data_IF_805571993444
#
_entry.id   IF_805571993444
#
_cell.length_a   1.000
_cell.length_b   1.000
_cell.length_c   1.000
_cell.angle_alpha   90.00
_cell.angle_beta   90.00
_cell.angle_gamma   90.00
#
_symmetry.space_group_name_H-M   'P 1'
#
loop_
_entity.id
_entity.type
_entity.pdbx_description
1 polymer ?
#
# COMPACT_ATOMS: atom_id res chain seq x y z
N UNK A 1 -51.71 16.14 -50.08
CA UNK A 1 -51.73 14.83 -48.88
C UNK A 1 -50.75 14.34 -48.93
N UNK A 2 -49.99 14.84 -47.76
CA UNK A 2 -48.51 14.09 -47.48
C UNK A 2 -48.68 13.72 -46.03
N UNK A 3 -48.73 12.10 -45.43
CA UNK A 3 -48.75 12.24 -44.38
C UNK A 3 -47.47 12.53 -43.49
N UNK A 4 -47.48 13.02 -42.60
CA UNK A 4 -46.51 13.51 -41.26
C UNK A 4 -45.74 12.10 -40.59
N UNK A 5 -44.57 11.64 -41.09
CA UNK A 5 -43.88 10.50 -40.27
C UNK A 5 -43.23 11.30 -38.88
N UNK A 6 -44.19 10.91 -37.84
CA UNK A 6 -43.45 10.86 -36.50
C UNK A 6 -42.43 10.09 -35.74
N UNK A 7 -41.03 10.98 -36.04
CA UNK A 7 -39.95 10.56 -35.41
C UNK A 7 -40.26 9.59 -33.96
N UNK A 8 -39.81 8.38 -33.90
CA UNK A 8 -39.80 7.84 -32.11
C UNK A 8 -38.81 8.56 -31.48
N UNK A 9 -39.53 9.54 -30.27
CA UNK A 9 -38.75 10.31 -29.53
C UNK A 9 -38.00 9.01 -28.37
N UNK A 10 -38.80 7.71 -28.75
CA UNK A 10 -38.39 6.59 -27.81
C UNK A 10 -36.74 6.53 -27.48
N UNK A 11 -36.81 6.69 -29.15
CA UNK A 11 -34.89 5.78 -29.04
C UNK A 11 -33.98 7.14 -28.47
N UNK A 12 -34.26 8.17 -28.49
CA UNK A 12 -33.13 9.57 -27.38
C UNK A 12 -33.43 8.81 -26.25
N UNK A 13 -34.43 8.58 -25.46
CA UNK A 13 -34.60 8.29 -24.01
C UNK A 13 -33.89 6.97 -23.62
N UNK A 14 -34.09 6.18 -24.77
CA UNK A 14 -33.15 4.70 -24.22
C UNK A 14 -31.73 5.35 -24.28
N UNK A 15 -31.81 5.67 -25.09
CA UNK A 15 -29.89 6.42 -25.44
C UNK A 15 -29.82 7.32 -24.12
N UNK A 16 -30.30 7.64 -23.96
CA UNK A 16 -29.99 8.80 -22.43
C UNK A 16 -29.62 8.01 -21.53
N UNK A 17 -30.56 6.83 -21.16
CA UNK A 17 -30.65 5.85 -19.87
C UNK A 17 -29.50 5.20 -19.54
N UNK A 18 -29.55 4.64 -21.41
CA UNK A 18 -28.32 3.46 -21.37
C UNK A 18 -26.72 4.72 -20.96
N UNK A 19 -26.51 5.72 -21.64
CA UNK A 19 -25.40 6.55 -21.16
C UNK A 19 -25.38 6.83 -19.55
N UNK A 20 -26.62 7.66 -19.06
CA UNK A 20 -26.22 7.60 -18.00
C UNK A 20 -26.48 6.41 -16.84
N UNK A 21 -26.62 5.20 -17.13
CA UNK A 21 -26.43 3.94 -16.40
C UNK A 21 -24.90 3.49 -16.39
N UNK A 22 -23.76 3.69 -17.87
CA UNK A 22 -22.47 3.70 -18.26
C UNK A 22 -21.45 4.67 -17.23
N UNK A 23 -22.42 6.18 -17.09
CA UNK A 23 -21.71 7.24 -16.42
C UNK A 23 -21.52 6.79 -14.89
N UNK A 24 -22.71 6.14 -14.58
CA UNK A 24 -23.06 5.81 -12.76
C UNK A 24 -21.98 4.09 -12.59
N UNK A 25 -21.16 3.78 -13.47
CA UNK A 25 -20.22 2.71 -13.02
C UNK A 25 -18.69 2.89 -12.59
N UNK A 26 -18.61 4.28 -13.18
CA UNK A 26 -17.38 5.11 -12.39
C UNK A 26 -17.23 5.56 -10.99
N UNK A 27 -17.51 4.29 -10.07
CA UNK A 27 -17.00 4.12 -8.78
C UNK A 27 -15.53 4.35 -8.81
N UNK A 28 -14.94 5.52 -8.32
CA UNK A 28 -13.52 5.36 -8.31
C UNK A 28 -13.17 4.42 -6.96
N UNK A 29 -13.10 2.66 -7.49
CA UNK A 29 -12.32 2.34 -6.23
C UNK A 29 -11.05 2.44 -5.97
N UNK A 30 -10.53 3.57 -6.74
CA UNK A 30 -9.21 4.28 -5.70
C UNK A 30 -9.31 5.58 -4.79
N UNK A 31 -10.06 5.31 -3.94
CA UNK A 31 -9.59 5.96 -2.40
C UNK A 31 -8.35 5.00 -2.14
N UNK A 32 -7.64 5.46 -2.67
CA UNK A 32 -6.36 4.90 -1.67
C UNK A 32 -6.45 5.75 -0.58
N UNK A 33 -6.61 5.58 0.89
CA UNK A 33 -6.73 6.13 1.81
C UNK A 33 -4.87 6.38 2.06
N UNK A 34 -5.23 7.98 2.45
CA UNK A 34 -3.72 8.47 2.21
C UNK A 34 -3.51 8.06 4.16
N UNK A 35 -3.19 6.85 4.09
CA UNK A 35 -3.39 6.51 5.22
C UNK A 35 -2.39 7.01 6.09
N UNK A 36 -2.43 8.16 6.54
CA UNK A 36 -1.32 9.06 7.67
C UNK A 36 -2.39 9.50 8.56
N UNK A 37 -3.34 9.19 8.59
CA UNK A 37 -4.55 9.66 9.94
C UNK A 37 -4.58 8.48 10.59
N UNK A 38 -4.76 7.28 10.35
CA UNK A 38 -4.83 6.31 11.14
C UNK A 38 -3.29 5.48 11.89
N UNK A 39 -2.46 5.80 11.61
CA UNK A 39 -1.70 5.30 12.30
C UNK A 39 -0.98 5.79 13.57
N UNK A 40 -1.29 7.45 13.14
CA UNK A 40 -1.25 8.00 14.84
C UNK A 40 -2.32 7.57 15.96
N UNK A 41 -3.31 7.40 15.46
CA UNK A 41 -4.17 6.62 16.29
C UNK A 41 -4.36 5.42 16.40
N UNK A 42 -3.71 4.22 15.91
CA UNK A 42 -3.23 2.71 15.97
C UNK A 42 -1.82 2.63 16.81
N UNK A 43 -0.84 3.35 16.72
CA UNK A 43 0.21 3.38 17.42
C UNK A 43 -0.27 4.22 18.81
N UNK A 44 -1.08 4.80 18.98
CA UNK A 44 -1.58 5.61 20.74
C UNK A 44 -2.68 4.84 21.23
N UNK A 45 -3.16 3.45 20.71
CA UNK A 45 -3.72 2.55 21.01
C UNK A 45 -2.76 1.32 21.66
N UNK A 46 -1.70 1.44 20.98
CA UNK A 46 -0.98 0.14 21.69
C UNK A 46 -0.04 0.50 23.15
N UNK A 47 -0.20 -1.23 23.58
CA UNK A 47 0.54 -0.58 25.20
C UNK A 47 1.82 -0.43 24.72
N UNK A 48 2.64 -0.18 25.50
CA UNK A 48 3.63 1.30 25.82
C UNK A 48 5.04 -0.44 25.89
N UNK A 49 5.40 -0.62 25.05
CA UNK A 49 6.58 -2.01 25.60
C UNK A 49 7.21 -1.54 26.96
N UNK A 50 7.25 -2.69 27.51
CA UNK A 50 7.94 -2.73 29.09
C UNK A 50 9.27 -3.19 29.31
N UNK A 51 9.79 -3.70 27.71
CA UNK A 51 11.30 -4.39 28.18
C UNK A 51 12.08 -4.56 27.22
N UNK A 52 13.07 -4.86 27.36
CA UNK A 52 13.44 -5.64 26.08
C UNK A 52 13.40 -6.86 25.93
N UNK A 53 12.93 -7.03 24.38
CA UNK A 53 12.71 -8.52 23.93
C UNK A 53 13.50 -9.88 23.78
N UNK A 54 15.11 -9.31 23.34
CA UNK A 54 15.81 -10.29 23.45
C UNK A 54 17.16 -9.64 23.27
N UNK A 55 18.51 -10.72 23.14
CA UNK A 55 19.89 -10.07 22.75
C UNK A 55 19.69 -11.23 21.51
N UNK A 56 20.12 -10.78 20.30
CA UNK A 56 20.10 -11.75 19.44
C UNK A 56 21.58 -11.51 18.18
N UNK A 57 22.33 -12.60 18.06
CA UNK A 57 23.69 -12.54 17.48
C UNK A 57 23.72 -13.30 16.19
N UNK A 58 24.00 -13.07 15.46
CA UNK A 58 24.13 -13.36 14.15
C UNK A 58 25.19 -13.76 14.54
N UNK A 59 26.34 -15.13 13.12
CA UNK A 59 24.78 -15.51 12.54
C UNK A 59 23.89 -16.86 12.84
N UNK A 60 23.65 -17.25 14.39
CA UNK A 60 23.45 -17.71 15.26
C UNK A 60 21.47 -18.25 15.44
N UNK A 61 21.27 -16.61 15.70
CA UNK A 61 19.87 -16.65 15.54
C UNK A 61 18.93 -15.83 14.25
N UNK A 62 20.31 -16.26 13.04
CA UNK A 62 19.85 -15.34 11.79
C UNK A 62 19.03 -13.86 11.63
N UNK A 63 17.80 -13.95 11.00
CA UNK A 63 16.89 -13.03 10.31
C UNK A 63 15.53 -12.73 11.46
N UNK A 64 15.37 -14.20 11.55
CA UNK A 64 13.95 -14.56 12.44
C UNK A 64 13.60 -13.70 13.36
N UNK A 65 14.10 -12.90 14.68
CA UNK A 65 14.00 -12.02 15.49
C UNK A 65 13.78 -11.10 14.73
N UNK A 66 13.76 -10.08 13.16
CA UNK A 66 13.61 -9.54 12.86
C UNK A 66 11.92 -9.70 11.54
N UNK A 67 12.34 -10.23 11.16
CA UNK A 67 10.96 -10.96 10.78
C UNK A 67 9.57 -11.44 11.07
N UNK A 68 9.74 -11.85 12.47
CA UNK A 68 9.19 -11.95 13.58
C UNK A 68 8.60 -10.83 13.86
N UNK A 69 9.12 -9.62 13.77
CA UNK A 69 8.68 -8.38 14.39
C UNK A 69 8.10 -7.90 13.40
N UNK A 70 8.34 -7.96 12.06
CA UNK A 70 7.71 -7.59 11.00
C UNK A 70 6.25 -8.21 10.59
N UNK A 71 6.08 -9.47 11.02
CA UNK A 71 4.98 -10.68 11.22
C UNK A 71 3.88 -9.77 12.64
N UNK A 72 4.68 -9.10 13.65
CA UNK A 72 3.76 -9.07 14.77
C UNK A 72 3.52 -7.63 14.79
N UNK A 73 3.98 -6.67 13.53
CA UNK A 73 3.87 -5.39 13.17
C UNK A 73 2.56 -5.33 12.58
N UNK A 74 1.30 -4.47 13.81
CA UNK A 74 -0.25 -4.02 13.36
C UNK A 74 0.23 -2.48 12.77
N UNK A 75 0.78 -1.56 13.21
CA UNK A 75 0.46 -0.27 12.78
C UNK A 75 1.37 0.38 11.69
N UNK A 76 2.61 0.39 12.10
CA UNK A 76 3.53 0.78 11.92
C UNK A 76 4.99 -0.06 11.28
N UNK A 77 5.88 -0.16 10.75
CA UNK A 77 7.30 -0.47 10.09
C UNK A 77 8.03 0.25 9.64
N UNK A 78 9.28 1.12 10.48
CA UNK A 78 10.20 2.19 9.79
C UNK A 78 11.54 1.58 9.93
N UNK A 79 12.00 0.86 8.79
CA UNK A 79 13.12 0.85 8.65
C UNK A 79 14.54 1.81 7.77
N UNK A 80 15.61 1.50 8.56
CA UNK A 80 16.67 2.18 7.83
C UNK A 80 17.25 1.55 7.41
N UNK A 81 18.03 0.96 6.39
CA UNK A 81 19.01 0.30 5.80
C UNK A 81 20.10 0.67 4.73
N UNK A 82 20.95 -0.17 4.56
CA UNK A 82 22.22 0.54 3.60
C UNK A 82 21.98 0.06 2.23
N UNK A 83 21.54 -1.61 2.16
CA UNK A 83 20.86 -1.72 1.38
C UNK A 83 19.63 -3.18 1.85
N UNK A 84 18.99 -3.29 0.63
CA UNK A 84 17.94 -4.12 0.82
C UNK A 84 17.99 -5.15 -0.43
N UNK A 85 18.08 -5.88 -0.31
CA UNK A 85 18.54 -7.04 -1.39
C UNK A 85 18.15 -8.66 -0.97
N UNK A 86 17.20 -8.94 0.36
CA UNK A 86 17.26 -10.02 0.62
C UNK A 86 15.96 -10.49 0.53
N UNK A 87 15.37 -11.19 0.04
CA UNK A 87 14.27 -11.68 -1.02
C UNK A 87 13.09 -11.91 0.57
N UNK A 88 13.55 -12.51 1.58
CA UNK A 88 12.46 -12.96 2.36
C UNK A 88 12.17 -11.39 3.13
N UNK A 89 13.47 -10.82 3.57
CA UNK A 89 12.76 -9.21 4.44
C UNK A 89 12.22 -8.66 3.01
N UNK A 90 12.28 -8.11 1.80
CA UNK A 90 11.30 -7.97 0.91
C UNK A 90 9.82 -8.24 1.03
N UNK A 91 9.65 -9.91 1.01
CA UNK A 91 8.27 -10.36 0.94
C UNK A 91 7.77 -9.95 2.09
N UNK A 92 8.27 -10.13 3.28
CA UNK A 92 7.67 -9.80 4.68
C UNK A 92 7.21 -8.55 5.11
N UNK A 93 8.06 -7.32 4.32
CA UNK A 93 7.59 -5.96 4.07
C UNK A 93 6.77 -5.51 3.08
N UNK A 94 6.67 -6.42 2.20
CA UNK A 94 5.39 -6.34 1.35
C UNK A 94 4.35 -7.00 2.13
N UNK A 95 4.28 -8.15 2.86
CA UNK A 95 3.27 -8.84 3.72
C UNK A 95 2.67 -7.97 4.41
N UNK A 96 3.20 -7.47 5.49
CA UNK A 96 2.97 -6.26 6.46
C UNK A 96 2.30 -5.12 5.72
N UNK A 97 2.42 -4.40 4.79
CA UNK A 97 2.20 -3.80 3.62
C UNK A 97 0.64 -4.20 3.42
N UNK A 98 0.06 -5.06 2.53
CA UNK A 98 -0.85 -5.83 2.34
C UNK A 98 -1.55 -6.14 3.71
N UNK A 99 -1.12 -6.23 4.65
CA UNK A 99 -2.23 -6.21 5.89
C UNK A 99 -2.90 -5.17 6.45
N UNK A 100 -2.15 -3.97 5.31
CA UNK A 100 -2.44 -2.36 5.87
C UNK A 100 -1.27 -1.69 7.09
N UNK A 101 -0.63 -2.67 7.09
CA UNK A 101 0.97 -1.93 7.91
C UNK A 101 1.57 -0.96 7.26
N UNK A 102 1.52 0.69 7.90
CA UNK A 102 2.20 1.79 7.01
C UNK A 102 3.59 1.24 6.68
N UNK A 103 4.32 0.88 5.91
CA UNK A 103 5.06 0.51 5.76
C UNK A 103 6.44 1.75 4.70
N UNK A 104 7.46 2.20 5.64
CA UNK A 104 8.69 3.07 5.15
C UNK A 104 10.03 2.57 4.91
N UNK A 105 10.59 2.87 4.20
CA UNK A 105 11.81 2.00 3.80
C UNK A 105 12.53 3.54 3.72
N UNK A 106 13.84 4.22 4.21
CA UNK A 106 14.55 4.75 3.82
C UNK A 106 16.02 3.85 3.82
N UNK A 107 16.23 3.98 2.84
CA UNK A 107 17.22 3.51 2.10
C UNK A 107 18.82 4.50 1.41
N UNK A 108 19.77 3.98 1.72
CA UNK A 108 21.16 4.58 1.37
C UNK A 108 21.03 4.94 -0.21
N UNK A 109 21.35 5.98 -1.17
CA UNK A 109 21.17 5.80 -2.05
C UNK A 109 22.63 5.28 -3.04
N UNK A 110 23.45 5.69 -2.89
CA UNK A 110 24.93 5.19 -2.91
C UNK A 110 25.69 4.16 -2.16
N UNK A 111 25.54 3.43 -1.95
CA UNK A 111 26.04 2.40 -1.09
C UNK A 111 27.51 1.99 -1.19
N UNK A 112 27.93 1.97 -2.29
CA UNK A 112 29.18 1.96 -3.11
C UNK A 112 29.94 3.05 -3.61
N UNK A 113 29.38 4.04 -3.26
CA UNK A 113 29.86 5.35 -4.24
C UNK A 113 30.28 5.69 -5.85
N UNK A 114 29.28 4.50 -6.58
CA UNK A 114 29.40 4.84 -8.09
C UNK A 114 28.38 4.02 -8.49
N UNK A 115 27.66 5.07 -9.19
CA UNK A 115 26.63 5.33 -10.38
C UNK A 115 25.28 4.22 -10.12
N UNK A 116 25.49 3.08 -9.68
CA UNK A 116 24.47 1.84 -9.56
C UNK A 116 23.61 2.62 -8.70
N UNK A 117 23.20 3.45 -7.99
CA UNK A 117 22.13 3.42 -7.02
C UNK A 117 20.87 2.99 -7.11
N UNK A 118 20.10 2.74 -5.67
CA UNK A 118 19.15 2.02 -5.80
C UNK A 118 18.05 2.72 -6.39
N UNK A 119 17.46 2.30 -6.86
CA UNK A 119 16.23 3.03 -7.90
C UNK A 119 14.72 3.02 -6.96
N UNK A 120 14.31 4.63 -7.11
CA UNK A 120 13.46 4.44 -6.04
C UNK A 120 11.97 4.37 -7.17
N UNK A 121 11.00 3.20 -6.09
CA UNK A 121 9.78 2.90 -6.75
C UNK A 121 8.90 3.35 -6.22
N UNK A 122 8.44 4.26 -6.77
CA UNK A 122 6.95 5.39 -6.26
C UNK A 122 5.89 4.68 -6.34
#
# INVERSE_FOLDING_TARGET
MFPNVSRPVAGRAFAALLVLLLMASCSPLTSFPASGLDTASCLATLPVPASVSGLFVEPDDGLDPVLDEFAAAACAIDVSVYILSDDLVIESLQAAAARGVRVRVMLEEFPFGGGGGQVEVR
#
